data_IF_177797339619
#
_entry.id   IF_177797339619
#
_cell.length_a   1.000
_cell.length_b   1.000
_cell.length_c   1.000
_cell.angle_alpha   90.00
_cell.angle_beta   90.00
_cell.angle_gamma   90.00
#
_symmetry.space_group_name_H-M   'P 1'
#
loop_
_entity.id
_entity.type
_entity.pdbx_description
1 polymer ?
#
# COMPACT_ATOMS: atom_id res chain seq x y z
N UNK A 1 -9.00 34.56 -10.34
CA UNK A 1 -7.98 34.17 -8.90
C UNK A 1 -8.12 33.12 -8.38
N UNK A 2 -9.41 32.82 -7.58
CA UNK A 2 -9.25 31.77 -6.40
C UNK A 2 -9.01 30.40 -7.36
N UNK A 3 -9.96 30.41 -8.56
CA UNK A 3 -9.87 28.94 -8.94
C UNK A 3 -8.38 28.43 -10.10
N UNK A 4 -7.77 29.45 -10.22
CA UNK A 4 -6.69 29.44 -10.39
C UNK A 4 -5.37 29.00 -9.40
N UNK A 5 -5.52 29.39 -8.37
CA UNK A 5 -4.80 29.23 -6.96
C UNK A 5 -5.07 27.74 -6.29
N UNK A 6 -6.62 27.22 -6.52
CA UNK A 6 -7.27 26.09 -6.04
C UNK A 6 -6.72 24.70 -7.08
N UNK A 7 -6.28 25.48 -8.23
CA UNK A 7 -6.32 24.44 -9.50
C UNK A 7 -4.29 24.20 -9.01
N UNK A 8 -3.63 25.15 -8.67
CA UNK A 8 -1.90 24.84 -7.86
C UNK A 8 -2.25 24.05 -7.24
N UNK A 9 -3.09 24.38 -6.10
CA UNK A 9 -3.09 23.52 -4.53
C UNK A 9 -3.08 21.85 -5.16
N UNK A 10 -3.88 22.06 -5.89
CA UNK A 10 -4.60 20.94 -6.30
C UNK A 10 -3.59 19.89 -6.83
N UNK A 11 -3.17 20.38 -7.77
CA UNK A 11 -1.68 19.57 -8.71
C UNK A 11 -0.34 19.63 -7.54
N UNK A 12 -0.44 20.74 -6.43
CA UNK A 12 0.77 20.35 -5.34
C UNK A 12 0.37 19.08 -4.72
N UNK A 13 -0.81 19.05 -4.30
CA UNK A 13 -1.10 18.25 -2.94
C UNK A 13 -1.62 17.20 -3.62
N UNK A 14 -1.86 16.70 -5.02
CA UNK A 14 -1.75 15.57 -5.79
C UNK A 14 0.15 14.74 -5.70
N UNK A 15 0.98 15.89 -6.47
CA UNK A 15 2.07 15.23 -6.35
C UNK A 15 2.44 14.67 -4.87
N UNK A 16 2.26 15.49 -4.25
CA UNK A 16 2.98 15.42 -2.74
C UNK A 16 1.64 14.21 -2.27
N UNK A 17 1.23 13.76 -2.67
CA UNK A 17 0.16 12.13 -1.85
C UNK A 17 0.58 11.28 -2.39
N UNK A 18 0.72 11.45 -3.52
CA UNK A 18 1.12 10.37 -5.05
C UNK A 18 3.15 9.97 -4.28
N UNK A 19 4.22 11.07 -3.82
CA UNK A 19 4.82 10.71 -3.18
C UNK A 19 4.97 10.11 -2.53
N UNK A 20 4.05 10.57 -1.42
CA UNK A 20 3.96 10.13 -0.67
C UNK A 20 3.65 8.34 -0.07
N UNK A 21 2.58 8.05 -1.49
CA UNK A 21 2.16 6.88 -1.24
C UNK A 21 3.66 5.72 -1.76
N UNK A 22 4.18 6.65 -2.68
CA UNK A 22 5.17 5.56 -3.27
C UNK A 22 6.60 5.29 -2.28
N UNK A 23 6.66 6.40 -1.34
CA UNK A 23 7.70 6.01 -0.39
C UNK A 23 7.15 4.89 0.65
N UNK A 24 5.87 5.07 1.07
CA UNK A 24 5.08 4.04 1.52
C UNK A 24 5.06 2.43 0.95
N UNK A 25 5.09 2.48 0.12
CA UNK A 25 5.27 1.39 -0.73
C UNK A 25 6.55 0.67 -1.12
N UNK A 26 7.41 1.69 -0.88
CA UNK A 26 8.88 1.29 -1.06
C UNK A 26 9.20 0.67 0.25
N UNK A 27 8.75 1.31 1.48
CA UNK A 27 9.31 0.46 2.16
C UNK A 27 8.18 -0.64 3.05
N UNK A 28 7.08 -1.36 2.11
CA UNK A 28 6.42 -1.98 1.84
C UNK A 28 6.93 -3.51 1.28
N UNK A 29 8.60 -3.11 0.87
CA UNK A 29 9.50 -3.86 -0.07
C UNK A 29 9.24 -4.28 -1.60
N UNK A 30 8.47 -2.65 -2.17
CA UNK A 30 8.47 -2.46 -3.99
C UNK A 30 9.51 -2.26 -4.12
N UNK A 31 10.32 -2.46 -5.52
CA UNK A 31 11.19 -1.56 -6.03
C UNK A 31 10.83 -0.02 -6.17
N UNK A 32 11.95 0.90 -6.09
CA UNK A 32 11.37 2.12 -6.43
C UNK A 32 10.98 2.61 -7.77
N UNK A 33 11.41 1.59 -8.49
CA UNK A 33 10.15 1.98 -9.90
C UNK A 33 9.08 1.35 -10.13
N UNK A 34 8.62 0.50 -9.41
CA UNK A 34 7.50 -0.38 -9.65
C UNK A 34 6.91 -0.03 -8.45
N UNK A 35 7.18 0.82 -6.74
CA UNK A 35 6.12 1.78 -6.10
C UNK A 35 5.94 3.01 -6.74
N UNK A 36 7.12 3.82 -7.62
CA UNK A 36 6.82 5.08 -8.19
C UNK A 36 5.53 5.04 -9.20
N UNK A 37 5.52 3.96 -9.98
CA UNK A 37 4.65 3.43 -11.39
C UNK A 37 3.27 3.11 -10.67
N UNK A 38 3.27 2.10 -9.36
CA UNK A 38 2.34 1.72 -9.17
C UNK A 38 1.41 3.22 -8.58
N UNK A 39 2.00 3.74 -7.67
CA UNK A 39 1.31 5.18 -7.16
C UNK A 39 0.49 5.71 -8.14
N UNK A 40 1.74 6.09 -9.20
CA UNK A 40 1.28 7.04 -10.31
C UNK A 40 -0.13 6.38 -11.25
N UNK A 41 0.10 5.06 -11.57
CA UNK A 41 -1.01 4.69 -12.38
C UNK A 41 -2.24 4.23 -11.27
N UNK A 42 -2.20 4.14 -10.07
CA UNK A 42 -3.32 4.27 -9.30
C UNK A 42 -4.37 5.65 -9.00
N UNK A 43 -3.46 6.54 -9.08
CA UNK A 43 -3.55 8.23 -8.54
C UNK A 43 -4.53 8.42 -10.12
N UNK A 44 -3.68 8.02 -11.52
CA UNK A 44 -4.77 8.70 -12.53
C UNK A 44 -5.22 7.48 -12.57
N UNK A 45 -5.99 6.44 -12.57
CA UNK A 45 -7.00 5.46 -12.74
C UNK A 45 -6.16 4.67 -13.94
N UNK A 46 -4.90 4.35 -14.42
CA UNK A 46 -4.33 3.97 -15.60
C UNK A 46 -4.57 2.45 -15.64
N UNK A 47 -4.32 2.07 -14.29
CA UNK A 47 -4.45 0.83 -13.88
C UNK A 47 -3.03 -0.48 -14.12
N UNK A 48 -3.00 -1.79 -13.92
CA UNK A 48 -1.71 -1.78 -13.75
C UNK A 48 -1.93 -3.71 -14.90
N UNK A 49 -0.72 -4.05 -14.66
CA UNK A 49 -0.70 -5.24 -15.65
C UNK A 49 -1.26 -6.39 -14.20
N UNK A 50 -1.68 -7.93 -14.82
CA UNK A 50 -2.04 -8.79 -13.42
C UNK A 50 -0.60 -9.23 -12.41
N UNK A 51 0.24 -9.30 -13.03
CA UNK A 51 1.20 -9.54 -12.64
C UNK A 51 1.85 -8.37 -11.13
N UNK A 52 1.87 -6.92 -12.07
CA UNK A 52 1.68 -5.94 -10.37
C UNK A 52 0.81 -5.96 -9.93
N UNK A 53 -0.51 -5.85 -10.49
CA UNK A 53 -1.40 -6.39 -9.26
C UNK A 53 -1.57 -7.21 -7.99
N UNK A 54 -1.11 -9.06 -8.06
CA UNK A 54 -1.16 -9.42 -7.45
C UNK A 54 0.03 -9.41 -6.51
N UNK A 55 1.28 -8.45 -6.79
CA UNK A 55 2.20 -7.35 -6.10
C UNK A 55 1.76 -6.75 -4.84
N UNK A 56 0.43 -5.95 -5.35
CA UNK A 56 -0.35 -5.07 -4.89
C UNK A 56 -0.85 -5.81 -3.45
N UNK A 57 -1.71 -6.77 -4.51
CA UNK A 57 -2.94 -7.33 -3.56
C UNK A 57 -2.76 -8.46 -2.45
N UNK A 58 -1.62 -9.28 -3.06
CA UNK A 58 -0.87 -10.37 -1.57
C UNK A 58 -0.28 -9.52 0.12
N UNK A 59 -0.66 -7.96 -0.16
CA UNK A 59 -0.17 -7.31 0.82
C UNK A 59 -1.21 -6.06 1.59
N UNK A 60 -1.73 -6.67 2.55
CA UNK A 60 -2.87 -5.40 3.17
C UNK A 60 -2.56 -4.38 3.44
N UNK A 61 -0.97 -3.97 3.72
CA UNK A 61 -0.87 -2.43 3.45
C UNK A 61 -0.91 -1.84 1.84
N UNK A 62 -0.35 -2.80 1.05
CA UNK A 62 0.00 -1.96 -0.15
C UNK A 62 -1.44 -1.91 -0.56
N UNK A 63 -2.68 -3.19 -0.34
CA UNK A 63 -3.84 -2.63 -0.92
C UNK A 63 -4.48 -1.94 -0.69
N UNK A 64 -4.40 -1.36 0.82
CA UNK A 64 -4.89 0.10 1.20
C UNK A 64 -4.25 1.57 0.79
N UNK A 65 -3.35 1.29 0.66
CA UNK A 65 -2.91 2.19 -0.01
C UNK A 65 -3.18 2.92 -1.55
N UNK A 66 -3.17 1.82 -1.92
CA UNK A 66 -3.59 1.76 -3.71
C UNK A 66 -5.00 1.98 -3.69
N UNK A 67 -5.81 0.99 -3.02
CA UNK A 67 -7.42 1.84 -2.80
C UNK A 67 -7.60 2.99 -2.53
N UNK A 68 -6.85 3.94 -1.43
CA UNK A 68 -7.10 5.10 -0.83
C UNK A 68 -6.59 5.95 -2.35
N UNK A 69 -5.45 5.88 -2.67
CA UNK A 69 -5.18 6.45 -4.27
C UNK A 69 -6.35 6.73 -5.15
N UNK A 70 -6.78 5.58 -5.57
CA UNK A 70 -7.37 5.82 -6.52
C UNK A 70 -8.60 6.47 -5.67
N UNK A 71 -9.31 6.99 -4.98
CA UNK A 71 -10.39 7.49 -4.35
C UNK A 71 -9.98 8.79 -4.58
N UNK A 72 -8.75 9.08 -4.21
CA UNK A 72 -8.40 10.42 -4.13
C UNK A 72 -8.23 10.86 -5.32
N UNK A 73 -7.48 10.49 -6.52
CA UNK A 73 -7.49 10.28 -8.09
C UNK A 73 -8.60 10.91 -9.00
N UNK A 74 -9.50 10.43 -8.51
CA UNK A 74 -10.90 10.90 -9.23
C UNK A 74 -11.47 12.17 -8.56
N UNK A 75 -11.28 12.05 -7.53
CA UNK A 75 -11.26 13.65 -6.83
C UNK A 75 -10.57 14.58 -7.03
N UNK A 76 -9.47 14.31 -7.28
CA UNK A 76 -8.50 15.38 -7.81
C UNK A 76 -8.76 15.70 -9.15
N UNK A 77 -8.96 14.88 -9.73
CA UNK A 77 -9.57 15.01 -11.67
C UNK A 77 -10.75 15.91 -11.49
N UNK A 78 -11.25 15.94 -10.54
CA UNK A 78 -13.11 16.63 -10.73
C UNK A 78 -12.87 18.03 -10.57
N UNK A 79 -11.87 18.32 -9.39
CA UNK A 79 -11.37 19.61 -8.79
C UNK A 79 -10.52 20.38 -9.60
N UNK A 80 -9.90 19.84 -9.93
CA UNK A 80 -8.90 20.03 -11.43
C UNK A 80 -9.33 20.68 -12.76
N UNK A 81 -10.52 20.11 -13.25
CA UNK A 81 -11.89 20.22 -14.32
C UNK A 81 -12.42 21.55 -13.94
N UNK A 82 -13.44 21.20 -12.80
CA UNK A 82 -14.16 22.40 -12.26
C UNK A 82 -13.08 23.69 -12.20
N UNK A 83 -11.86 23.65 -11.69
CA UNK A 83 -11.31 24.90 -11.15
C UNK A 83 -10.94 25.46 -12.69
N UNK A 84 -10.78 24.45 -14.15
CA UNK A 84 -10.46 24.98 -15.42
C UNK A 84 -10.91 25.58 -15.81
N UNK A 85 -12.16 24.97 -15.83
CA UNK A 85 -13.78 25.64 -16.41
C UNK A 85 -13.93 27.08 -15.73
N UNK A 86 -13.85 26.86 -14.58
CA UNK A 86 -13.94 28.42 -13.53
C UNK A 86 -12.80 29.77 -14.09
N UNK A 87 -11.98 29.27 -14.87
CA UNK A 87 -11.10 30.24 -14.86
C UNK A 87 -11.17 30.51 -16.22
N UNK A 88 -11.52 29.90 -17.24
CA UNK A 88 -11.36 29.98 -18.91
C UNK A 88 -13.05 30.55 -19.49
N UNK A 89 -13.65 29.57 -18.75
CA UNK A 89 -15.45 29.79 -19.31
C UNK A 89 -15.89 30.64 -18.63
N UNK A 90 -15.60 30.77 -17.38
CA UNK A 90 -16.59 31.81 -16.88
C UNK A 90 -16.45 33.44 -16.65
N UNK A 91 -15.25 33.60 -17.46
CA UNK A 91 -14.73 35.17 -17.56
C UNK A 91 -15.66 35.85 -19.03
N UNK A 92 -15.98 37.02 -19.26
CA UNK A 92 -16.90 37.07 -20.45
C UNK A 92 -15.78 38.14 -21.52
N UNK A 93 -14.49 38.61 -20.94
CA UNK A 93 -13.71 39.18 -21.62
C UNK A 93 -12.51 38.44 -21.91
N UNK A 94 -12.06 38.71 -23.42
CA UNK A 94 -11.31 37.88 -23.58
C UNK A 94 -9.93 38.22 -22.54
N UNK A 95 -9.47 39.91 -22.87
CA UNK A 95 -8.75 39.70 -21.76
C UNK A 95 -7.82 38.97 -20.46
N UNK A 96 -9.48 38.89 -19.69
CA UNK A 96 -9.37 38.11 -18.53
C UNK A 96 -9.31 36.85 -18.79
N UNK A 97 -9.57 35.85 -19.83
CA UNK A 97 -9.20 34.58 -20.42
C UNK A 97 -7.61 34.65 -20.42
N UNK A 98 -7.14 35.59 -21.03
CA UNK A 98 -5.72 35.58 -21.76
C UNK A 98 -4.99 36.46 -20.19
N UNK A 99 -5.36 36.66 -19.25
CA UNK A 99 -4.54 36.99 -17.88
C UNK A 99 -4.62 35.43 -17.14
N UNK A 100 -5.51 34.55 -16.91
CA UNK A 100 -5.67 34.07 -16.58
C UNK A 100 -5.01 32.56 -17.14
N UNK A 101 -4.75 32.49 -18.34
CA UNK A 101 -3.77 31.48 -18.95
C UNK A 101 -2.71 31.93 -18.31
N UNK A 102 -2.08 32.94 -18.83
CA UNK A 102 -0.39 33.45 -18.68
C UNK A 102 -0.32 32.95 -16.72
N UNK A 103 -1.59 33.23 -16.14
CA UNK A 103 -1.34 32.70 -14.34
C UNK A 103 -1.01 31.31 -14.56
N UNK A 104 -2.23 30.99 -15.53
CA UNK A 104 -1.82 28.98 -15.36
C UNK A 104 -0.92 28.47 -15.62
N UNK A 105 -0.30 28.85 -16.90
CA UNK A 105 1.09 28.56 -17.67
C UNK A 105 1.98 28.87 -16.54
N UNK A 106 1.91 29.81 -16.26
CA UNK A 106 3.73 30.37 -15.25
C UNK A 106 3.68 29.18 -13.98
N UNK A 107 2.21 29.32 -13.39
CA UNK A 107 1.86 28.46 -12.06
C UNK A 107 2.28 27.10 -11.97
N UNK A 108 2.05 26.48 -12.89
CA UNK A 108 2.10 25.00 -13.06
C UNK A 108 3.49 25.03 -13.87
N UNK A 109 4.35 26.03 -14.32
CA UNK A 109 5.65 25.56 -14.70
C UNK A 109 6.12 25.75 -13.44
N UNK A 110 6.06 26.81 -12.42
CA UNK A 110 6.55 26.82 -10.80
C UNK A 110 6.49 25.41 -9.97
N UNK A 111 4.54 25.02 -10.43
CA UNK A 111 4.81 23.62 -9.36
C UNK A 111 5.28 22.69 -10.19
N UNK A 112 5.42 22.47 -11.52
CA UNK A 112 6.75 21.33 -12.23
C UNK A 112 8.08 21.56 -12.04
N UNK A 113 8.75 22.64 -11.78
CA UNK A 113 9.89 22.95 -11.47
C UNK A 113 10.09 22.81 -9.69
N UNK A 114 9.01 23.06 -9.22
CA UNK A 114 9.48 22.93 -7.52
C UNK A 114 8.99 20.58 -7.31
N UNK A 115 8.45 20.46 -8.03
CA UNK A 115 7.92 19.06 -8.22
C UNK A 115 9.48 17.99 -8.79
N UNK A 116 10.50 18.34 -9.75
CA UNK A 116 11.19 17.69 -10.37
C UNK A 116 12.62 18.35 -9.58
N UNK A 117 12.60 19.56 -8.57
CA UNK A 117 13.72 19.50 -7.78
C UNK A 117 14.42 18.53 -7.19
N UNK A 118 15.62 18.13 -7.63
CA UNK A 118 16.01 17.25 -6.46
C UNK A 118 16.36 17.94 -5.08
N UNK A 119 16.29 19.31 -4.48
CA UNK A 119 16.51 19.71 -3.54
C UNK A 119 14.96 19.29 -2.61
N UNK A 120 13.87 19.59 -3.38
CA UNK A 120 12.75 19.39 -2.78
C UNK A 120 12.39 18.07 -2.44
N UNK A 121 12.73 17.35 -3.62
CA UNK A 121 12.28 15.69 -3.45
C UNK A 121 13.51 15.18 -2.31
N UNK A 122 14.87 15.31 -2.21
CA UNK A 122 15.21 14.86 -1.32
C UNK A 122 14.66 15.80 0.50
N UNK A 123 14.21 16.88 0.37
CA UNK A 123 13.93 17.65 1.66
C UNK A 123 12.77 16.68 2.17
N UNK A 124 11.42 16.44 1.45
CA UNK A 124 10.03 15.93 1.41
C UNK A 124 10.43 14.65 1.89
N UNK A 125 11.58 13.85 1.24
CA UNK A 125 11.62 12.39 1.56
C UNK A 125 11.93 11.86 2.45
N UNK A 126 12.32 13.17 3.22
CA UNK A 126 13.51 13.33 4.40
C UNK A 126 12.39 13.29 5.50
N UNK A 127 11.24 14.15 5.22
CA UNK A 127 9.98 14.43 6.02
C UNK A 127 9.45 13.30 5.91
N UNK A 128 8.94 13.11 4.83
CA UNK A 128 7.58 11.89 4.84
C UNK A 128 8.42 10.54 5.73
N UNK A 129 9.56 10.54 5.11
CA UNK A 129 10.00 9.41 6.23
C UNK A 129 10.09 9.05 7.69
N UNK A 130 10.51 10.46 8.28
CA UNK A 130 10.24 10.94 9.53
C UNK A 130 9.21 10.89 10.58
N UNK A 131 7.81 11.49 9.21
CA UNK A 131 6.59 11.21 9.83
C UNK A 131 5.72 9.56 9.98
N UNK A 132 6.39 8.81 8.79
CA UNK A 132 6.05 7.67 8.54
C UNK A 132 6.64 6.95 9.59
N UNK A 133 7.82 6.63 10.25
CA UNK A 133 8.60 6.13 11.24
C UNK A 133 7.59 6.97 12.86
N UNK A 134 7.43 8.20 12.86
CA UNK A 134 6.63 8.71 13.57
C UNK A 134 5.07 8.19 13.77
N UNK A 135 4.38 8.26 13.02
CA UNK A 135 3.27 8.17 12.74
C UNK A 135 2.08 6.83 12.48
N UNK A 136 3.14 6.51 11.80
CA UNK A 136 2.59 5.07 10.97
C UNK A 136 3.73 3.62 11.71
N UNK A 137 3.00 3.56 12.49
CA UNK A 137 2.85 1.96 12.78
C UNK A 137 2.98 0.95 11.70
N UNK A 138 4.08 1.00 10.90
CA UNK A 138 4.00 -0.19 10.16
C UNK A 138 4.32 -1.17 10.83
N UNK A 139 3.33 -1.43 11.68
CA UNK A 139 3.56 -2.80 12.12
C UNK A 139 3.79 -4.11 10.93
N UNK A 140 4.55 -3.77 9.95
CA UNK A 140 5.11 -5.11 9.11
C UNK A 140 6.59 -4.99 9.22
N UNK A 141 6.77 -4.32 10.71
CA UNK A 141 7.72 -5.41 11.24
C UNK A 141 6.90 -6.63 11.68
N UNK A 142 7.22 -7.56 11.21
CA UNK A 142 7.55 -9.23 11.87
C UNK A 142 6.71 -10.28 11.92
N UNK A 143 5.84 -10.91 11.16
CA UNK A 143 5.92 -12.02 10.90
C UNK A 143 6.68 -12.97 10.45
N UNK A 144 7.56 -12.47 9.24
CA UNK A 144 8.81 -12.77 8.28
C UNK A 144 9.94 -12.82 8.57
N UNK A 145 10.52 -11.74 9.69
CA UNK A 145 11.79 -11.48 9.86
C UNK A 145 12.03 -11.95 11.44
N UNK A 146 11.12 -12.17 11.96
CA UNK A 146 11.60 -12.68 13.81
C UNK A 146 11.66 -14.38 13.27
N UNK A 147 11.35 -14.81 12.42
CA UNK A 147 11.64 -16.30 12.01
C UNK A 147 12.83 -16.14 11.27
N UNK A 148 13.53 -15.38 10.60
CA UNK A 148 14.60 -15.53 9.76
C UNK A 148 14.47 -16.54 8.28
N UNK A 149 13.06 -17.01 8.34
CA UNK A 149 12.76 -17.73 7.28
C UNK A 149 13.22 -17.34 6.11
N UNK A 150 14.92 -17.88 5.45
CA UNK A 150 15.16 -18.19 3.76
C UNK A 150 13.78 -18.33 2.70
N UNK A 151 14.22 -17.91 2.13
CA UNK A 151 13.19 -17.77 0.34
C UNK A 151 12.84 -19.22 0.57
N UNK A 152 12.74 -20.01 1.14
CA UNK A 152 11.90 -21.22 0.92
C UNK A 152 10.57 -21.57 2.28
N UNK A 153 10.91 -20.78 2.88
CA UNK A 153 9.66 -21.03 4.28
C UNK A 153 8.75 -20.37 4.24
N UNK A 154 7.49 -20.66 4.46
CA UNK A 154 6.38 -20.07 4.68
C UNK A 154 5.75 -20.19 5.93
N UNK A 155 4.79 -19.23 6.56
CA UNK A 155 3.91 -19.22 7.52
C UNK A 155 3.06 -19.78 7.33
N UNK A 156 1.72 -20.60 7.57
CA UNK A 156 0.80 -20.78 7.10
C UNK A 156 -0.32 -21.22 8.13
N UNK A 157 -1.69 -20.59 8.54
CA UNK A 157 -2.41 -20.95 9.41
C UNK A 157 -3.30 -22.23 8.45
N UNK A 158 -3.59 -23.04 9.32
CA UNK A 158 -4.16 -24.06 8.49
C UNK A 158 -5.59 -25.19 9.25
N UNK A 159 -6.66 -24.73 9.17
CA UNK A 159 -7.63 -25.20 9.91
C UNK A 159 -7.91 -26.77 9.85
N UNK A 160 -7.69 -28.11 10.54
CA UNK A 160 -7.87 -29.06 10.36
C UNK A 160 -9.39 -29.16 10.29
N UNK A 161 -10.14 -29.59 9.08
CA UNK A 161 -11.37 -30.10 9.40
C UNK A 161 -11.36 -31.93 9.50
N UNK A 162 -13.39 -32.04 9.64
CA UNK A 162 -12.82 -33.48 10.32
C UNK A 162 -12.86 -34.29 9.37
N UNK A 163 -12.57 -34.32 7.95
CA UNK A 163 -12.36 -35.51 6.44
C UNK A 163 -11.23 -35.13 6.42
N UNK A 164 -10.41 -34.66 6.47
CA UNK A 164 -8.73 -34.16 6.02
C UNK A 164 -7.79 -35.19 6.73
N UNK A 165 -7.48 -35.74 6.21
CA UNK A 165 -6.09 -36.73 5.96
C UNK A 165 -5.03 -36.28 7.62
N UNK A 166 -5.14 -35.10 8.16
CA UNK A 166 -4.86 -35.22 9.32
C UNK A 166 -5.66 -35.39 10.59
N UNK A 167 -6.74 -35.21 10.58
CA UNK A 167 -7.50 -35.65 11.43
C UNK A 167 -7.22 -36.95 12.23
N UNK A 168 -7.63 -36.79 13.32
CA UNK A 168 -7.35 -38.24 14.16
C UNK A 168 -6.26 -39.02 14.31
N UNK A 169 -5.18 -38.10 13.85
CA UNK A 169 -3.89 -38.68 14.02
C UNK A 169 -3.01 -37.82 15.05
N UNK A 170 -1.61 -38.46 15.56
CA UNK A 170 -1.01 -37.93 16.38
C UNK A 170 0.13 -37.20 15.49
N UNK A 171 0.26 -35.66 16.51
CA UNK A 171 1.66 -35.66 15.57
C UNK A 171 3.20 -36.06 15.40
N UNK A 172 2.90 -36.94 15.87
CA UNK A 172 4.19 -38.02 16.19
C UNK A 172 3.67 -38.93 14.44
N UNK A 173 2.46 -39.26 14.46
CA UNK A 173 1.94 -40.17 12.98
C UNK A 173 1.87 -39.57 11.89
N UNK A 174 1.85 -38.23 11.93
CA UNK A 174 1.43 -37.30 11.08
C UNK A 174 3.12 -36.81 10.54
N UNK A 175 4.52 -37.22 11.06
CA UNK A 175 5.56 -37.01 11.02
C UNK A 175 5.77 -35.50 9.79
N UNK A 176 5.02 -34.63 10.14
CA UNK A 176 4.95 -33.42 9.21
C UNK A 176 6.27 -32.79 9.14
N UNK A 177 7.17 -33.32 9.93
CA UNK A 177 8.64 -32.38 9.98
C UNK A 177 9.59 -33.20 8.71
N UNK A 178 9.32 -34.59 8.45
CA UNK A 178 9.36 -35.32 7.02
C UNK A 178 8.79 -34.67 5.80
N UNK A 179 7.55 -34.12 5.95
CA UNK A 179 7.04 -33.53 4.64
C UNK A 179 7.44 -31.80 4.74
N UNK A 180 8.66 -31.83 5.21
CA UNK A 180 9.13 -30.04 5.80
C UNK A 180 8.35 -29.14 6.23
N UNK A 181 7.19 -29.79 6.89
CA UNK A 181 6.59 -28.57 7.87
C UNK A 181 6.86 -28.62 9.03
N UNK A 182 7.37 -27.25 10.06
CA UNK A 182 7.04 -27.44 11.14
C UNK A 182 5.64 -26.46 11.84
N UNK A 183 5.50 -27.50 13.12
CA UNK A 183 4.10 -26.53 13.69
C UNK A 183 5.13 -26.03 14.75
N UNK A 184 4.13 -24.54 14.95
CA UNK A 184 4.49 -23.61 15.77
C UNK A 184 3.60 -23.14 17.12
N UNK A 185 2.23 -23.61 16.80
CA UNK A 185 1.72 -23.70 17.65
C UNK A 185 0.03 -24.42 16.88
N UNK A 186 -0.74 -24.70 18.22
CA UNK A 186 -2.26 -25.28 18.20
C UNK A 186 -2.57 -25.21 18.91
N UNK A 187 -4.21 -24.53 18.00
CA UNK A 187 -5.58 -24.08 18.25
C UNK A 187 -6.72 -24.66 19.06
N UNK A 188 -7.18 -25.07 19.92
CA UNK A 188 -8.04 -26.00 20.03
C UNK A 188 -9.16 -25.33 20.18
N UNK A 189 -10.53 -25.30 20.12
CA UNK A 189 -11.61 -24.49 20.73
C UNK A 189 -12.03 -25.40 22.13
N UNK A 190 -11.25 -25.97 22.96
CA UNK A 190 -11.58 -26.75 24.36
C UNK A 190 -10.29 -26.03 25.20
N UNK A 191 -9.15 -25.74 24.15
CA UNK A 191 -7.82 -25.64 25.07
C UNK A 191 -7.12 -24.15 24.63
N UNK A 192 -6.54 -23.43 25.78
CA UNK A 192 -6.05 -22.60 25.13
C UNK A 192 -4.61 -22.80 24.39
N UNK A 193 -4.10 -22.06 23.65
CA UNK A 193 -3.45 -21.83 22.89
C UNK A 193 -2.37 -22.58 23.26
N UNK A 194 -1.53 -23.71 22.70
CA UNK A 194 -0.29 -24.44 22.86
C UNK A 194 0.89 -23.78 22.15
N UNK A 195 1.78 -23.12 22.36
CA UNK A 195 2.76 -23.15 21.88
C UNK A 195 4.14 -24.02 21.86
N UNK A 196 4.42 -24.26 20.55
CA UNK A 196 5.70 -25.12 20.73
C UNK A 196 5.87 -26.72 20.62
N UNK A 197 4.52 -26.97 20.74
CA UNK A 197 3.95 -28.86 21.20
C UNK A 197 5.39 -29.50 21.16
N UNK A 198 5.57 -30.38 21.70
CA UNK A 198 6.97 -31.73 22.15
C UNK A 198 6.31 -32.12 21.61
N UNK A 199 7.42 -32.86 20.40
CA UNK A 199 6.90 -34.66 19.69
C UNK A 199 5.79 -35.99 20.18
N UNK A 200 6.42 -35.41 21.91
CA UNK A 200 4.96 -36.49 22.40
C UNK A 200 4.13 -35.89 22.86
N UNK A 201 2.85 -36.34 23.09
CA UNK A 201 1.43 -36.28 23.83
C UNK A 201 1.03 -35.03 22.84
N UNK A 202 0.30 -36.06 21.75
CA UNK A 202 -1.00 -35.15 21.74
C UNK A 202 -2.18 -36.03 20.42
N UNK A 203 -2.65 -36.98 21.06
CA UNK A 203 -3.58 -37.98 20.46
C UNK A 203 -5.05 -36.73 20.07
N UNK A 204 -5.55 -36.68 18.45
CA UNK A 204 -6.40 -36.07 18.89
C UNK A 204 -7.85 -37.00 19.24
N UNK A 205 -8.29 -35.84 20.09
CA UNK A 205 -9.88 -36.29 20.31
C UNK A 205 -11.07 -35.91 19.71
N UNK A 206 -11.91 -36.57 19.10
CA UNK A 206 -13.02 -35.70 18.57
C UNK A 206 -13.48 -34.97 19.98
N UNK A 207 -14.26 -33.52 19.79
CA UNK A 207 -15.34 -33.37 20.26
C UNK A 207 -16.49 -33.55 19.54
N UNK A 208 -17.30 -33.66 20.32
CA UNK A 208 -19.08 -34.46 19.81
C UNK A 208 -19.83 -32.88 19.14
#
# INVERSE_FOLDING_TARGET
MIAAITLFLVVALSALITKIATIALIHTGLSTQSARFQARSAYTGAGFTTAESEKIMNHPVRRKIVFNLMLIGNAGIVTVMSSLILTFVLPDTLSSKLYGLVIVVIGLSLVWWAVNSKWVDRGLSKLINRMLKKYTDLEIQDYAAVLHLKDHYKISEKKVEMNNWMANKTLKELDLRHEGITILGIDRADCDYIGSPLLAVFRYFPVI
#
